data_IF_157183758386
#
_entry.id   IF_157183758386
#
_cell.length_a   1.000
_cell.length_b   1.000
_cell.length_c   1.000
_cell.angle_alpha   90.00
_cell.angle_beta   90.00
_cell.angle_gamma   90.00
#
_symmetry.space_group_name_H-M   'P 1'
#
loop_
_entity.id
_entity.type
_entity.pdbx_description
1 polymer ?
#
# COMPACT_ATOMS: atom_id res chain seq x y z
N UNK A 1 0.93 -6.10 13.34
CA UNK A 1 -0.63 -5.70 13.90
C UNK A 1 -1.38 -5.13 12.88
N UNK A 2 -2.64 -5.52 12.04
CA UNK A 2 -3.17 -5.32 10.69
C UNK A 2 -4.30 -4.08 10.91
N UNK A 3 -3.93 -2.93 10.70
CA UNK A 3 -4.97 -1.63 11.10
C UNK A 3 -6.16 -2.08 10.08
N UNK A 4 -6.93 -1.21 10.72
CA UNK A 4 -8.34 -1.11 9.82
C UNK A 4 -7.67 0.45 8.69
N UNK A 5 -8.77 -0.16 7.29
CA UNK A 5 -8.20 0.99 6.21
C UNK A 5 -9.39 2.00 6.76
N UNK A 6 -8.42 3.43 6.62
CA UNK A 6 -9.44 4.55 7.04
C UNK A 6 -10.67 5.39 6.39
N UNK A 7 -10.24 4.54 4.79
CA UNK A 7 -11.25 4.85 3.70
C UNK A 7 -12.53 3.30 4.16
N UNK A 8 -12.06 2.30 4.21
CA UNK A 8 -13.36 1.39 4.01
C UNK A 8 -13.47 0.33 5.35
N UNK A 9 -12.97 0.48 6.55
CA UNK A 9 -12.79 -0.29 7.67
C UNK A 9 -11.70 -1.91 7.05
N UNK A 10 -11.89 -2.13 5.93
CA UNK A 10 -11.50 -3.22 5.97
C UNK A 10 -9.80 -3.26 6.10
N UNK A 11 -9.76 -4.89 6.09
CA UNK A 11 -7.67 -4.89 6.15
C UNK A 11 -7.14 -4.20 5.74
N UNK A 12 -5.95 -3.44 6.42
CA UNK A 12 -4.66 -2.92 5.98
C UNK A 12 -3.52 -3.47 5.95
N UNK A 13 -2.89 -3.45 4.67
CA UNK A 13 -1.47 -4.54 4.68
C UNK A 13 -0.62 -3.51 4.99
N UNK A 14 -0.06 -3.66 5.70
CA UNK A 14 1.54 -3.07 5.80
C UNK A 14 3.17 -3.68 4.89
N UNK A 15 3.75 -3.31 4.40
CA UNK A 15 4.88 -3.52 3.41
C UNK A 15 5.96 -2.77 4.07
N UNK A 16 7.11 -3.70 4.30
CA UNK A 16 8.46 -2.62 4.89
C UNK A 16 9.57 -2.85 4.11
N UNK A 17 10.21 -2.00 3.58
CA UNK A 17 11.55 -2.18 2.17
C UNK A 17 13.03 -2.21 3.48
N UNK A 18 12.87 -1.96 4.51
CA UNK A 18 14.08 -1.69 5.42
C UNK A 18 14.19 0.24 5.40
N UNK A 19 13.22 0.67 4.75
CA UNK A 19 13.55 2.40 4.66
C UNK A 19 12.54 3.06 4.92
N UNK A 20 11.15 2.54 3.67
CA UNK A 20 10.18 2.68 4.13
C UNK A 20 9.04 2.17 4.10
N UNK A 21 7.96 2.23 4.96
CA UNK A 21 6.54 1.25 5.38
C UNK A 21 5.57 2.37 4.02
N UNK A 22 5.37 1.06 3.47
CA UNK A 22 3.73 1.51 2.83
C UNK A 22 2.92 0.81 2.98
N UNK A 23 1.50 1.26 3.24
CA UNK A 23 0.28 0.57 3.54
C UNK A 23 -1.05 0.37 2.69
N UNK A 24 -1.29 -0.79 1.72
CA UNK A 24 -2.09 -1.06 0.97
C UNK A 24 -3.62 -2.08 1.37
N UNK A 25 -4.58 -0.99 0.98
CA UNK A 25 -6.21 -1.82 1.04
C UNK A 25 -6.25 -2.20 -0.25
N UNK A 26 -5.93 -3.48 -0.68
CA UNK A 26 -6.64 -4.29 -1.49
C UNK A 26 -7.84 -4.40 -1.88
N UNK A 27 -8.91 -3.97 -1.00
CA UNK A 27 -9.82 -4.28 -1.31
C UNK A 27 -10.91 -2.58 -1.65
N UNK A 28 -10.53 -1.50 -1.34
CA UNK A 28 -11.02 -0.56 -1.88
C UNK A 28 -9.47 0.42 -2.26
N UNK A 29 -8.45 0.50 -2.70
CA UNK A 29 -7.11 0.61 -3.09
C UNK A 29 -6.53 1.71 -2.48
N UNK A 30 -7.04 2.31 -1.36
CA UNK A 30 -6.14 3.00 -0.15
C UNK A 30 -4.79 2.79 -0.06
N UNK A 31 -4.14 3.92 -0.69
CA UNK A 31 -2.56 3.99 -0.46
C UNK A 31 -2.39 4.98 0.65
N UNK A 32 -1.16 4.75 1.51
CA UNK A 32 -0.36 5.20 2.68
C UNK A 32 1.31 4.76 2.29
N UNK A 33 1.75 6.04 2.46
CA UNK A 33 3.44 5.67 2.49
C UNK A 33 4.05 6.85 3.39
N UNK A 34 5.20 6.25 4.18
CA UNK A 34 5.82 7.54 4.40
C UNK A 34 7.17 7.60 3.75
N UNK A 35 6.93 7.84 2.12
CA UNK A 35 7.99 7.87 1.74
C UNK A 35 7.85 10.14 1.53
N UNK A 36 8.81 10.43 1.28
CA UNK A 36 9.47 11.93 0.67
C UNK A 36 8.24 12.08 -0.15
N UNK A 37 7.96 11.21 -1.17
CA UNK A 37 7.31 11.74 -2.44
C UNK A 37 5.23 11.96 -1.80
N UNK A 38 5.21 10.81 -1.37
CA UNK A 38 4.10 10.46 -0.32
C UNK A 38 3.70 12.16 0.29
N UNK A 39 4.36 11.90 1.26
CA UNK A 39 4.42 13.20 2.22
C UNK A 39 4.20 14.44 1.40
N UNK A 40 4.87 15.00 0.25
CA UNK A 40 5.12 16.38 -0.51
C UNK A 40 3.82 16.22 -1.41
N UNK A 41 3.51 15.41 -1.68
CA UNK A 41 2.28 15.23 -2.87
C UNK A 41 1.01 14.14 -2.60
N UNK A 42 0.26 13.64 -1.34
CA UNK A 42 -0.68 12.75 -1.16
C UNK A 42 -1.43 12.47 -2.30
N UNK A 43 -2.22 13.68 -2.65
CA UNK A 43 -3.27 13.55 -3.71
C UNK A 43 -2.65 12.72 -4.87
N UNK A 44 -1.96 12.89 -5.47
CA UNK A 44 -1.22 11.92 -6.30
C UNK A 44 -0.82 10.90 -6.48
N UNK A 45 -1.38 10.07 -5.02
CA UNK A 45 -1.45 8.41 -4.87
C UNK A 45 -2.31 8.16 -4.16
N UNK A 46 -3.59 8.84 -4.43
CA UNK A 46 -4.66 8.99 -3.79
C UNK A 46 -5.55 7.21 -4.54
N UNK A 47 -5.43 7.19 -5.67
CA UNK A 47 -6.00 6.37 -6.92
C UNK A 47 -4.74 5.36 -7.44
N UNK A 48 -3.43 5.49 -6.43
CA UNK A 48 -2.65 4.89 -7.51
C UNK A 48 -2.46 3.32 -7.67
N UNK A 49 -2.64 2.70 -6.43
CA UNK A 49 -3.29 1.05 -6.07
C UNK A 49 -4.21 0.57 -7.43
N UNK A 50 -5.51 1.47 -8.00
CA UNK A 50 -6.24 1.17 -8.48
C UNK A 50 -5.49 1.11 -10.13
N UNK A 51 -5.63 2.29 -10.23
CA UNK A 51 -5.19 2.64 -11.68
C UNK A 51 -3.67 1.62 -12.14
N UNK A 52 -3.25 1.20 -10.86
CA UNK A 52 -1.71 0.41 -11.13
C UNK A 52 -1.68 -1.05 -10.57
N UNK A 53 -2.97 -1.65 -10.57
CA UNK A 53 -3.28 -2.95 -10.02
C UNK A 53 -2.48 -4.01 -10.07
N UNK A 54 -2.00 -3.98 -11.59
CA UNK A 54 -1.35 -5.06 -11.94
C UNK A 54 0.47 -5.08 -11.56
N UNK A 55 0.70 -3.88 -11.82
CA UNK A 55 1.91 -3.29 -11.24
C UNK A 55 2.45 -3.59 -9.75
N UNK A 56 1.24 -3.12 -8.52
CA UNK A 56 1.38 -3.23 -7.46
C UNK A 56 1.20 -4.36 -7.00
N UNK A 57 0.51 -5.38 -7.80
CA UNK A 57 0.19 -7.11 -7.13
C UNK A 57 1.75 -7.49 -7.72
N UNK A 58 2.41 -7.73 -8.74
CA UNK A 58 3.91 -7.71 -8.71
C UNK A 58 4.72 -7.62 -7.71
N UNK A 59 5.07 -5.98 -7.81
CA UNK A 59 5.69 -5.70 -6.91
C UNK A 59 5.67 -6.51 -5.35
N UNK A 60 4.21 -6.50 -4.86
CA UNK A 60 4.21 -7.29 -3.44
C UNK A 60 3.89 -8.37 -3.24
N UNK A 61 3.70 -9.27 -4.75
CA UNK A 61 3.77 -10.75 -4.75
C UNK A 61 5.00 -11.22 -3.82
N UNK A 62 6.58 -10.68 -4.10
CA UNK A 62 7.60 -10.89 -3.64
C UNK A 62 7.36 -11.38 -2.36
N UNK A 63 6.82 -10.19 -1.17
CA UNK A 63 6.13 -10.34 0.30
C UNK A 63 5.25 -11.49 0.43
N UNK A 64 4.04 -12.01 -0.23
CA UNK A 64 3.25 -13.28 -0.42
C UNK A 64 4.63 -14.52 -0.26
N UNK A 65 5.72 -14.36 -0.84
CA UNK A 65 6.44 -15.83 -0.94
C UNK A 65 7.32 -15.76 0.22
N UNK A 66 7.69 -14.80 0.68
CA UNK A 66 8.25 -15.04 2.33
C UNK A 66 7.57 -15.25 3.03
N UNK A 67 6.27 -15.40 3.31
CA UNK A 67 6.11 -15.81 4.61
C UNK A 67 5.06 -17.22 4.46
N UNK A 68 5.59 -18.08 3.06
CA UNK A 68 5.86 -19.78 3.63
C UNK A 68 6.90 -20.25 4.18
#
# INVERSE_FOLDING_TARGET
MFAACPACGKRLYEYRDGRWTEQICWHCGHYSSNTPAFSAQPELFRDVVRKNGAFFMKKYAYYARCLT
#
